data_IF_764771603869
#
_entry.id   IF_764771603869
#
_cell.length_a   1.000
_cell.length_b   1.000
_cell.length_c   1.000
_cell.angle_alpha   90.00
_cell.angle_beta   90.00
_cell.angle_gamma   90.00
#
_symmetry.space_group_name_H-M   'P 1'
#
loop_
_entity.id
_entity.type
_entity.pdbx_description
1 polymer ?
#
# COMPACT_ATOMS: atom_id res chain seq x y z
N UNK A 1 -6.00 2.41 7.52
CA UNK A 1 -6.22 2.58 9.05
C UNK A 1 -5.05 2.76 10.02
N UNK A 2 -4.08 2.21 9.51
CA UNK A 2 -2.67 2.53 10.20
C UNK A 2 -2.42 4.15 10.09
N UNK A 3 -2.30 4.66 8.58
CA UNK A 3 -2.22 6.00 9.04
C UNK A 3 -3.27 7.24 9.03
N UNK A 4 -4.24 6.84 8.85
CA UNK A 4 -6.08 7.59 8.71
C UNK A 4 -6.49 6.83 9.97
N UNK A 5 -6.69 7.92 11.17
CA UNK A 5 -7.57 7.35 12.30
C UNK A 5 -9.12 8.04 12.06
N UNK A 6 -9.68 8.48 11.36
CA UNK A 6 -10.97 8.80 10.82
C UNK A 6 -11.50 8.03 9.95
N UNK A 7 -11.07 7.00 9.38
CA UNK A 7 -11.49 5.62 8.58
C UNK A 7 -11.44 5.03 9.58
N UNK A 8 -10.09 4.70 10.35
CA UNK A 8 -10.03 3.70 11.26
C UNK A 8 -11.21 3.73 12.37
N UNK A 9 -11.78 5.01 12.65
CA UNK A 9 -12.81 4.92 13.63
C UNK A 9 -13.84 4.72 12.85
N UNK A 10 -14.42 5.01 11.65
CA UNK A 10 -15.58 4.50 11.19
C UNK A 10 -15.61 3.58 10.51
N UNK A 11 -14.68 2.14 10.20
CA UNK A 11 -14.50 1.30 10.12
C UNK A 11 -15.27 0.41 11.56
N UNK A 12 -14.61 1.00 12.32
CA UNK A 12 -14.93 0.48 13.90
C UNK A 12 -16.29 0.48 14.28
N UNK A 13 -16.86 1.77 14.20
CA UNK A 13 -17.96 2.52 14.75
C UNK A 13 -19.04 2.88 14.01
N UNK A 14 -18.76 3.09 12.96
CA UNK A 14 -19.92 3.78 11.89
C UNK A 14 -19.45 5.32 11.86
N UNK A 15 -19.01 5.48 12.97
CA UNK A 15 -18.64 7.28 12.74
C UNK A 15 -17.28 7.57 12.89
N UNK A 16 -16.91 8.94 12.50
CA UNK A 16 -17.64 9.82 11.89
C UNK A 16 -17.67 8.88 9.83
N UNK A 17 -19.35 9.29 9.33
CA UNK A 17 -18.95 8.18 7.64
C UNK A 17 -18.42 9.20 7.27
N UNK A 18 -16.92 8.61 6.47
CA UNK A 18 -16.23 9.55 5.29
C UNK A 18 -17.18 9.45 4.43
N UNK A 19 -16.60 10.52 3.17
CA UNK A 19 -17.21 10.65 2.08
C UNK A 19 -16.66 9.72 1.24
N UNK A 20 -17.84 9.15 0.29
CA UNK A 20 -17.61 7.90 -0.42
C UNK A 20 -17.33 6.43 0.45
N UNK A 21 -17.49 6.67 1.36
CA UNK A 21 -17.42 4.78 2.43
C UNK A 21 -18.73 4.55 2.43
N UNK A 22 -18.54 2.79 2.04
CA UNK A 22 -19.66 2.13 2.00
C UNK A 22 -20.24 1.83 3.23
N UNK A 23 -21.87 1.99 3.06
CA UNK A 23 -22.75 1.48 4.28
C UNK A 23 -22.05 -0.21 4.65
N UNK A 24 -22.36 -0.30 6.31
CA UNK A 24 -22.10 -1.69 6.56
C UNK A 24 -22.70 -1.60 8.08
N UNK A 25 -23.61 -2.54 8.72
CA UNK A 25 -24.04 -2.41 10.05
C UNK A 25 -23.28 -3.04 11.24
N UNK A 26 -21.73 -3.78 10.46
CA UNK A 26 -21.00 -3.89 11.85
C UNK A 26 -19.87 -3.96 10.57
N UNK A 27 -18.34 -3.54 11.67
CA UNK A 27 -17.14 -3.75 11.69
C UNK A 27 -17.22 -4.36 10.20
N UNK A 28 -17.25 -5.44 10.13
CA UNK A 28 -16.66 -7.08 9.32
C UNK A 28 -17.64 -6.57 7.81
N UNK A 29 -18.50 -6.24 8.05
CA UNK A 29 -19.13 -5.68 6.70
C UNK A 29 -18.88 -4.21 6.22
N UNK A 30 -18.59 -3.24 7.03
CA UNK A 30 -17.89 -1.87 6.52
C UNK A 30 -16.51 -2.66 6.11
N UNK A 31 -15.83 -2.92 6.74
CA UNK A 31 -14.32 -3.19 6.27
C UNK A 31 -14.24 -4.44 5.22
N UNK A 32 -15.55 -5.52 4.52
CA UNK A 32 -15.38 -5.79 3.67
C UNK A 32 -15.96 -4.71 2.39
N UNK A 33 -16.70 -4.17 2.92
CA UNK A 33 -17.47 -3.49 1.72
C UNK A 33 -16.32 -1.89 1.17
N UNK A 34 -15.49 -1.75 2.15
CA UNK A 34 -14.70 -1.22 1.27
C UNK A 34 -13.25 -1.67 0.46
N UNK A 35 -13.36 -3.00 0.98
CA UNK A 35 -12.32 -3.86 0.38
C UNK A 35 -12.74 -4.20 -1.10
N UNK A 36 -13.97 -4.03 -1.18
CA UNK A 36 -14.51 -3.81 -2.91
C UNK A 36 -14.99 -3.11 -3.65
N UNK A 37 -14.83 -1.84 -2.68
CA UNK A 37 -14.42 -0.48 -3.26
C UNK A 37 -12.44 -0.01 -3.66
N UNK A 38 -11.90 -0.45 -2.73
CA UNK A 38 -10.31 -0.19 -3.15
C UNK A 38 -10.27 -2.00 -4.50
N UNK A 39 -10.46 -2.87 -4.27
CA UNK A 39 -10.31 -3.78 -5.28
C UNK A 39 -11.10 -2.97 -7.44
N UNK A 40 -12.14 -2.40 -6.34
CA UNK A 40 -12.79 -1.71 -8.35
C UNK A 40 -12.10 -0.07 -8.57
N UNK A 41 -11.17 0.49 -7.45
CA UNK A 41 -10.16 1.39 -7.86
C UNK A 41 -8.66 0.86 -8.14
N UNK A 42 -7.94 -0.30 -7.59
CA UNK A 42 -6.94 -0.64 -8.09
C UNK A 42 -6.71 -1.15 -9.39
N UNK A 43 -7.85 -1.94 -9.47
CA UNK A 43 -8.20 -2.87 -11.09
C UNK A 43 -8.67 -2.23 -12.27
N UNK A 44 -9.16 -1.08 -11.62
CA UNK A 44 -9.95 0.08 -12.59
C UNK A 44 -9.20 0.50 -13.53
N UNK A 45 -9.47 0.64 -15.19
CA UNK A 45 -8.76 1.16 -16.09
C UNK A 45 -8.14 2.58 -15.62
N UNK A 46 -8.49 3.30 -15.28
CA UNK A 46 -8.53 4.50 -14.41
C UNK A 46 -8.44 4.65 -12.91
N UNK A 47 -6.86 5.01 -12.35
CA UNK A 47 -6.90 4.73 -11.39
C UNK A 47 -7.43 6.56 -10.47
N UNK A 48 -7.39 6.37 -9.53
CA UNK A 48 -8.22 7.72 -9.29
C UNK A 48 -8.80 8.69 -10.16
N UNK A 49 -9.59 8.36 -10.64
CA UNK A 49 -10.11 9.36 -12.22
C UNK A 49 -9.21 10.02 -13.41
N UNK A 50 -7.85 9.39 -12.94
CA UNK A 50 -7.14 10.67 -14.19
C UNK A 50 -5.60 9.85 -14.70
N UNK A 51 -5.48 9.18 -14.17
CA UNK A 51 -4.69 8.05 -14.41
C UNK A 51 -4.61 6.63 -15.06
N UNK A 52 -4.27 6.56 -16.56
CA UNK A 52 -4.38 5.23 -16.64
C UNK A 52 -3.66 4.02 -16.03
N UNK A 53 -4.27 3.03 -15.80
CA UNK A 53 -3.60 1.52 -15.07
C UNK A 53 -3.44 0.86 -16.47
N UNK A 54 -1.94 0.21 -16.38
CA UNK A 54 -1.36 -0.82 -17.37
C UNK A 54 -2.82 -2.26 -17.00
N UNK A 55 -3.11 -2.59 -17.99
CA UNK A 55 -3.82 -3.93 -18.12
C UNK A 55 -3.32 -5.11 -16.75
N UNK A 56 -3.86 -5.47 -15.87
CA UNK A 56 -3.35 -6.81 -15.22
C UNK A 56 -4.33 -8.13 -15.18
N UNK A 57 -3.42 -8.73 -15.27
CA UNK A 57 -4.50 -10.25 -15.08
C UNK A 57 -5.20 -10.66 -13.81
N UNK A 58 -6.76 -10.63 -13.24
CA UNK A 58 -7.34 -10.02 -12.31
C UNK A 58 -6.91 -11.37 -11.29
N UNK A 59 -6.27 -12.91 -11.91
CA UNK A 59 -5.88 -13.97 -11.14
C UNK A 59 -4.50 -13.83 -10.75
N UNK A 60 -4.15 -12.29 -10.74
CA UNK A 60 -2.88 -12.12 -10.49
C UNK A 60 -3.18 -11.36 -8.78
N UNK A 61 -4.36 -10.66 -8.39
CA UNK A 61 -4.55 -9.84 -7.70
C UNK A 61 -4.58 -8.50 -7.70
N UNK A 62 -4.41 -7.50 -6.70
CA UNK A 62 -3.95 -6.04 -6.88
C UNK A 62 -3.13 -5.97 -7.62
N UNK A 63 -2.74 -4.81 -8.90
CA UNK A 63 -1.46 -4.46 -9.30
C UNK A 63 -0.65 -3.60 -8.87
N UNK A 64 0.70 -3.89 -8.63
CA UNK A 64 1.46 -2.88 -8.09
C UNK A 64 1.11 -1.31 -8.15
N UNK A 65 0.56 -0.41 -9.19
CA UNK A 65 0.51 0.46 -9.51
C UNK A 65 -0.61 1.07 -8.95
N UNK A 66 -2.07 0.22 -8.86
CA UNK A 66 -3.06 0.29 -7.97
C UNK A 66 -2.85 0.00 -7.00
N UNK A 67 -2.55 -0.45 -6.35
CA UNK A 67 -1.77 -0.48 -4.95
C UNK A 67 -1.21 1.04 -4.58
N UNK A 68 0.08 1.18 -5.23
CA UNK A 68 0.40 2.50 -5.32
C UNK A 68 0.24 3.56 -5.39
N UNK A 69 -0.62 3.86 -6.03
CA UNK A 69 -2.46 4.74 -6.36
C UNK A 69 -3.14 4.79 -5.41
N UNK A 70 -3.88 3.60 -4.93
CA UNK A 70 -4.26 3.86 -3.85
C UNK A 70 -3.99 4.49 -2.06
N UNK A 71 -2.28 4.07 -1.62
CA UNK A 71 -1.80 4.42 -0.97
C UNK A 71 -0.88 6.07 -0.88
N UNK A 72 -0.67 6.23 -2.59
CA UNK A 72 -0.85 7.64 -2.51
C UNK A 72 -2.29 8.79 -2.64
N UNK A 73 -3.10 8.04 -3.10
CA UNK A 73 -4.07 9.24 -2.90
C UNK A 73 -5.36 8.42 -2.57
N UNK A 74 -5.65 7.33 -1.81
CA UNK A 74 -6.92 6.67 -1.13
C UNK A 74 -6.88 7.36 0.31
N UNK A 75 -7.01 6.27 1.01
CA UNK A 75 -7.08 6.16 2.49
C UNK A 75 -5.36 6.46 3.11
N UNK A 76 -4.27 6.35 2.70
CA UNK A 76 -3.12 6.38 3.46
C UNK A 76 -2.95 7.85 3.57
N UNK A 77 -1.64 8.29 4.57
CA UNK A 77 -1.24 9.61 4.61
C UNK A 77 -1.32 10.32 3.34
N UNK A 78 -1.79 11.57 3.19
CA UNK A 78 -2.13 12.50 2.34
C UNK A 78 -0.55 12.90 2.12
N UNK A 79 -0.45 13.53 0.58
CA UNK A 79 1.07 13.71 0.94
C UNK A 79 2.34 12.54 0.41
N UNK A 80 2.37 11.23 1.00
CA UNK A 80 3.17 10.54 0.66
C UNK A 80 3.57 10.11 -0.39
N UNK A 81 4.58 10.03 -1.42
CA UNK A 81 4.69 10.07 -2.73
C UNK A 81 5.42 8.11 -2.56
N UNK A 82 5.12 7.59 -3.02
CA UNK A 82 5.22 5.87 -3.41
C UNK A 82 6.10 5.58 -4.76
N UNK A 83 6.58 4.74 -4.53
CA UNK A 83 7.37 4.11 -6.19
C UNK A 83 7.60 2.39 -5.73
N UNK A 84 7.05 1.85 -7.28
CA UNK A 84 7.50 0.31 -7.15
C UNK A 84 9.01 -0.27 -7.26
N UNK A 85 9.00 -0.94 -6.74
CA UNK A 85 10.50 -1.69 -6.89
C UNK A 85 10.49 -3.13 -7.19
N UNK A 86 11.13 -3.45 -8.39
CA UNK A 86 11.03 -4.87 -9.13
C UNK A 86 11.99 -5.74 -8.16
N UNK A 87 12.05 -6.40 -7.53
CA UNK A 87 12.77 -7.24 -6.62
C UNK A 87 12.96 -8.78 -7.31
N UNK A 88 12.10 -9.14 -8.11
CA UNK A 88 12.37 -10.85 -9.21
C UNK A 88 13.47 -10.04 -10.10
N UNK A 89 14.10 -10.82 -9.89
CA UNK A 89 15.56 -11.07 -10.78
C UNK A 89 16.63 -9.97 -10.19
N UNK A 90 16.31 -9.28 -8.97
CA UNK A 90 17.59 -8.91 -8.74
C UNK A 90 18.61 -10.09 -8.15
N UNK A 91 20.13 -9.45 -8.22
CA UNK A 91 20.94 -10.27 -7.60
C UNK A 91 21.15 -10.13 -6.75
N UNK A 92 22.16 -10.69 -5.38
CA UNK A 92 22.01 -10.56 -4.11
C UNK A 92 22.32 -8.95 -3.71
N UNK A 93 23.03 -8.62 -4.76
CA UNK A 93 23.33 -6.97 -3.96
C UNK A 93 22.42 -5.97 -3.91
N UNK A 94 21.72 -6.28 -5.43
CA UNK A 94 20.41 -5.36 -5.15
C UNK A 94 19.42 -5.98 -4.46
N UNK A 95 19.22 -6.97 -3.79
CA UNK A 95 18.01 -7.32 -2.94
C UNK A 95 18.31 -7.11 -1.75
N UNK A 96 19.92 -6.76 -1.09
CA UNK A 96 20.04 -5.97 -0.18
C UNK A 96 19.77 -4.44 -0.03
N UNK A 97 20.27 -4.09 -0.98
CA UNK A 97 20.03 -2.58 -1.44
C UNK A 97 18.79 -2.28 -0.88
N UNK A 98 17.90 -2.98 -1.81
CA UNK A 98 16.56 -2.58 -1.87
C UNK A 98 15.81 -3.16 -0.33
N UNK A 99 16.07 -4.03 0.05
CA UNK A 99 15.56 -4.50 1.41
C UNK A 99 16.05 -3.29 2.50
N UNK A 100 17.58 -2.93 2.57
CA UNK A 100 18.07 -1.60 3.43
C UNK A 100 17.39 -0.34 3.02
N UNK A 101 16.48 -0.07 2.00
CA UNK A 101 16.30 1.24 1.98
C UNK A 101 14.40 0.92 2.23
N UNK A 102 14.14 -0.01 2.23
CA UNK A 102 12.55 -0.57 2.19
C UNK A 102 12.40 -0.12 3.83
N UNK A 103 13.35 -1.05 4.29
CA UNK A 103 13.73 -0.69 5.88
C UNK A 103 13.89 0.92 6.54
N UNK A 104 14.55 1.70 5.94
CA UNK A 104 15.01 3.13 5.87
C UNK A 104 13.37 4.05 5.77
N UNK A 105 12.93 3.38 4.55
CA UNK A 105 11.99 4.63 4.35
C UNK A 105 10.31 4.67 5.05
N UNK A 106 10.47 2.84 5.60
CA UNK A 106 9.10 2.62 6.54
C UNK A 106 9.40 2.95 7.64
N UNK A 107 10.76 2.91 7.99
CA UNK A 107 10.79 3.73 9.34
C UNK A 107 10.36 4.72 10.02
N UNK A 108 9.94 5.38 9.29
CA UNK A 108 9.01 6.91 9.41
C UNK A 108 7.79 6.43 9.66
N UNK A 109 7.21 5.39 9.54
CA UNK A 109 5.70 5.61 10.18
C UNK A 109 5.04 5.16 8.77
N UNK A 110 5.06 5.47 7.67
CA UNK A 110 4.70 4.80 6.44
C UNK A 110 4.75 3.23 6.05
N UNK A 111 3.52 2.52 5.72
CA UNK A 111 3.94 1.09 5.60
C UNK A 111 3.63 1.33 3.90
N UNK A 112 4.87 0.02 3.86
CA UNK A 112 4.77 -0.38 2.45
C UNK A 112 4.35 -1.52 2.29
N UNK A 113 3.93 -2.05 1.05
CA UNK A 113 3.45 -3.42 0.36
C UNK A 113 4.23 -4.47 0.11
N UNK A 114 4.66 -5.72 -0.12
CA UNK A 114 5.66 -6.60 -0.76
C UNK A 114 4.57 -7.60 -1.52
N UNK A 115 4.65 -7.66 -2.53
CA UNK A 115 4.13 -9.09 -3.31
C UNK A 115 4.84 -10.21 -3.35
N UNK A 116 5.06 -11.35 -2.78
CA UNK A 116 5.42 -12.14 -3.08
C UNK A 116 4.85 -13.96 -3.62
N UNK A 117 5.29 -14.80 -3.89
CA UNK A 117 4.82 -15.83 -4.55
C UNK A 117 6.09 -16.82 -4.73
N UNK A 118 5.61 -17.55 -6.04
CA UNK A 118 6.75 -18.74 -6.28
C UNK A 118 7.80 -18.26 -7.12
N UNK A 119 8.47 -18.77 -7.88
CA UNK A 119 8.91 -18.89 -9.15
C UNK A 119 9.16 -17.94 -10.54
N UNK A 120 7.92 -18.55 -10.36
CA UNK A 120 6.63 -18.07 -11.86
C UNK A 120 6.34 -16.84 -11.82
N UNK A 121 5.04 -16.65 -10.52
CA UNK A 121 4.14 -15.44 -10.32
C UNK A 121 3.89 -15.40 -9.25
N UNK A 122 3.83 -13.65 -9.32
CA UNK A 122 3.45 -13.00 -7.58
C UNK A 122 1.91 -13.81 -7.30
N UNK A 123 1.63 -14.00 -6.44
CA UNK A 123 0.28 -14.85 -5.25
C UNK A 123 0.05 -14.00 -4.31
N UNK A 124 0.69 -13.59 -3.75
CA UNK A 124 0.13 -12.69 -2.18
C UNK A 124 0.59 -11.59 -2.05
N UNK A 125 0.34 -10.90 -0.95
CA UNK A 125 0.45 -9.38 -0.99
C UNK A 125 0.44 -8.93 0.39
N UNK A 126 1.56 -8.59 1.42
CA UNK A 126 1.32 -8.68 2.58
C UNK A 126 1.54 -7.14 2.74
N UNK A 127 1.43 -6.35 3.97
CA UNK A 127 1.79 -5.42 4.35
C UNK A 127 2.99 -5.21 5.32
N UNK A 128 3.91 -4.27 4.95
CA UNK A 128 5.57 -4.16 5.30
C UNK A 128 4.93 -2.72 6.41
N UNK A 129 5.88 -3.13 7.37
CA UNK A 129 5.84 -2.16 8.86
C UNK A 129 7.32 -1.72 9.29
N UNK A 130 7.32 -0.87 10.28
CA UNK A 130 8.54 -0.85 10.90
C UNK A 130 8.83 -2.29 11.86
N UNK A 131 9.90 -2.68 12.01
CA UNK A 131 10.40 -4.00 12.67
C UNK A 131 11.05 -2.99 14.05
N UNK A 132 11.56 -4.45 15.02
CA UNK A 132 12.05 -4.08 16.42
C UNK A 132 13.55 -3.09 16.19
N UNK A 133 14.20 -2.41 14.70
CA UNK A 133 15.20 -1.63 15.35
C UNK A 133 16.64 -2.34 15.11
N UNK A 134 16.47 -3.69 14.85
CA UNK A 134 17.18 -4.30 14.00
C UNK A 134 17.81 -4.44 12.81
N UNK A 135 16.73 -3.70 11.70
CA UNK A 135 17.62 -3.87 10.48
C UNK A 135 16.58 -4.97 10.12
N UNK A 136 15.23 -5.51 10.75
CA UNK A 136 13.95 -5.97 10.21
C UNK A 136 13.31 -5.20 10.01
N UNK A 137 11.67 -6.02 9.12
CA UNK A 137 10.48 -5.71 8.97
C UNK A 137 9.29 -6.32 9.50
N UNK A 138 8.25 -5.80 10.46
CA UNK A 138 7.19 -6.21 10.43
C UNK A 138 6.06 -6.32 9.39
N UNK A 139 5.72 -7.63 9.13
CA UNK A 139 4.93 -7.94 7.77
C UNK A 139 3.44 -8.68 8.64
N UNK A 140 2.61 -7.54 7.81
CA UNK A 140 1.15 -8.27 8.60
C UNK A 140 0.72 -9.12 7.31
N UNK A 141 0.26 -10.31 7.17
CA UNK A 141 -0.62 -11.18 6.79
C UNK A 141 -1.72 -11.15 6.50
N UNK A 142 -2.79 -10.75 5.79
CA UNK A 142 -4.11 -10.55 5.63
C UNK A 142 -4.34 -12.22 5.40
N UNK A 143 -3.65 -13.02 5.11
CA UNK A 143 -4.56 -14.43 4.93
C UNK A 143 -4.45 -15.03 6.07
N UNK A 144 -3.78 -15.26 6.93
CA UNK A 144 -3.21 -15.26 8.77
C UNK A 144 -3.86 -14.46 9.58
N UNK A 145 -3.98 -13.16 9.18
CA UNK A 145 -4.29 -12.03 10.50
C UNK A 145 -3.06 -12.21 11.17
N UNK A 146 -1.89 -12.17 11.03
CA UNK A 146 -1.00 -12.21 11.69
C UNK A 146 0.22 -11.19 11.72
N UNK A 147 1.14 -11.03 12.40
CA UNK A 147 2.10 -10.10 12.17
C UNK A 147 3.26 -11.44 12.31
N UNK A 148 4.02 -11.26 11.18
CA UNK A 148 5.28 -12.17 11.15
C UNK A 148 6.10 -11.29 11.29
N UNK A 149 8.04 -11.50 11.04
CA UNK A 149 9.11 -11.13 11.45
C UNK A 149 10.49 -11.23 9.67
N UNK A 150 10.29 -9.98 9.25
CA UNK A 150 11.21 -10.46 8.08
C UNK A 150 12.35 -9.74 8.21
N UNK A 151 13.21 -11.06 7.52
CA UNK A 151 14.79 -10.21 7.51
C UNK A 151 15.58 -10.02 6.48
N UNK A 152 16.42 -9.81 6.40
CA UNK A 152 17.07 -9.53 5.33
C UNK A 152 17.55 -11.11 4.27
N UNK A 153 18.58 -11.64 5.10
CA UNK A 153 18.71 -12.74 4.59
C UNK A 153 17.53 -13.41 4.11
N UNK A 154 16.19 -13.26 4.63
CA UNK A 154 14.78 -14.25 4.41
C UNK A 154 14.63 -14.05 2.46
N UNK A 155 15.04 -12.84 2.67
CA UNK A 155 14.87 -11.72 1.11
C UNK A 155 15.74 -11.97 0.29
N UNK A 156 17.06 -12.36 0.15
CA UNK A 156 18.03 -12.30 -0.24
C UNK A 156 18.34 -13.89 -0.57
N UNK A 157 18.08 -15.24 0.26
CA UNK A 157 17.43 -16.45 0.18
C UNK A 157 16.19 -16.68 -0.73
N UNK A 158 15.80 -16.00 -0.84
CA UNK A 158 14.17 -16.29 -1.22
C UNK A 158 13.60 -17.34 -0.44
N UNK A 159 13.56 -17.40 1.10
CA UNK A 159 13.26 -18.06 1.79
C UNK A 159 12.06 -17.19 3.25
N UNK A 160 11.48 -16.37 2.30
CA UNK A 160 10.51 -15.29 3.13
C UNK A 160 9.33 -16.22 4.44
N UNK A 161 9.06 -17.39 3.85
CA UNK A 161 8.33 -18.37 4.65
C UNK A 161 7.17 -17.93 4.88
N UNK A 162 6.31 -16.61 4.37
CA UNK A 162 4.95 -16.27 4.39
C UNK A 162 3.78 -16.36 3.81
N UNK A 163 2.90 -17.28 4.11
CA UNK A 163 1.44 -17.91 3.49
C UNK A 163 2.38 -18.79 2.93
N UNK A 164 3.19 -19.59 3.16
CA UNK A 164 3.88 -20.54 1.79
C UNK A 164 4.65 -20.26 0.70
N UNK A 165 4.83 -19.07 0.74
CA UNK A 165 5.25 -18.02 -0.61
C UNK A 165 6.68 -17.71 0.21
N UNK A 166 8.10 -17.65 -0.64
CA UNK A 166 9.32 -17.48 -0.40
C UNK A 166 9.94 -16.53 -1.56
N UNK A 167 9.13 -15.71 -2.09
CA UNK A 167 9.93 -15.57 -3.57
C UNK A 167 9.43 -13.85 -3.44
N UNK A 168 10.33 -12.75 -2.98
CA UNK A 168 10.03 -11.48 -3.18
C UNK A 168 9.80 -11.30 -4.92
N UNK A 169 8.95 -10.40 -5.12
CA UNK A 169 8.42 -9.98 -6.69
C UNK A 169 8.67 -8.20 -6.79
N UNK A 170 8.00 -7.46 -6.00
CA UNK A 170 7.70 -6.30 -5.78
C UNK A 170 7.60 -5.47 -4.98
N UNK A 171 8.02 -4.44 -4.46
CA UNK A 171 7.75 -3.85 -3.56
C UNK A 171 6.72 -2.70 -3.45
N UNK A 172 6.24 -2.50 -3.00
CA UNK A 172 5.46 -0.78 -2.93
C UNK A 172 5.52 -0.18 -1.50
N UNK A 173 6.85 1.54 -1.88
CA UNK A 173 7.58 1.52 -0.81
C UNK A 173 7.22 3.31 -0.84
N UNK A 174 6.96 4.06 0.26
CA UNK A 174 7.65 5.26 0.56
C UNK A 174 8.61 5.78 -0.61
N UNK A 175 8.41 6.57 -0.88
CA UNK A 175 10.10 7.27 -1.23
C UNK A 175 10.68 8.27 -0.28
N UNK A 176 9.89 8.82 1.02
CA UNK A 176 10.53 9.64 2.12
C UNK A 176 10.05 11.42 1.26
N UNK A 177 9.76 11.16 -0.11
CA UNK A 177 9.01 12.05 -0.44
C UNK A 177 7.78 12.82 -0.13
N UNK A 178 7.44 14.24 -0.07
CA UNK A 178 6.11 14.04 -0.03
C UNK A 178 5.67 15.21 -1.07
N UNK A 179 4.70 14.81 -1.69
CA UNK A 179 3.90 16.15 -2.52
C UNK A 179 3.81 17.32 -2.16
N UNK A 180 4.07 18.27 -2.74
CA UNK A 180 4.26 19.59 -2.52
C UNK A 180 2.29 20.23 -3.62
N UNK A 181 1.86 20.25 -1.99
CA UNK A 181 0.63 20.64 -2.75
C UNK A 181 0.68 22.40 -3.08
N UNK A 182 0.43 21.92 -4.39
CA UNK A 182 0.24 23.42 -5.44
C UNK A 182 -1.22 24.04 -4.91
N UNK A 183 -1.19 24.78 -4.00
CA UNK A 183 -2.18 25.46 -3.31
C UNK A 183 -2.88 26.11 -4.53
N UNK A 184 -3.81 25.88 -5.24
CA UNK A 184 -4.77 26.80 -6.46
C UNK A 184 -4.74 27.92 -5.64
N UNK A 185 -4.23 28.91 -6.01
CA UNK A 185 -5.36 30.48 -5.56
C UNK A 185 -6.29 30.34 -5.64
N UNK A 186 -7.40 30.66 -4.37
CA UNK A 186 -8.50 31.26 -4.35
C UNK A 186 -9.03 31.84 -5.61
N UNK A 187 -10.08 31.03 -5.87
CA UNK A 187 -11.01 32.05 -7.27
C UNK A 187 -10.91 33.76 -6.81
N UNK A 188 -10.46 34.45 -7.40
CA UNK A 188 -10.27 35.97 -7.20
C UNK A 188 -12.26 35.80 -7.81
N UNK A 189 -12.78 35.99 -5.89
CA UNK A 189 -13.89 36.98 -5.88
C UNK A 189 -13.90 38.85 -7.13
N UNK A 190 -14.60 38.43 -8.68
CA UNK A 190 -14.66 39.06 -8.78
C UNK A 190 -15.42 40.58 -8.48
N UNK A 191 -14.96 42.02 -8.89
CA UNK A 191 -15.90 43.01 -8.17
C UNK A 191 -17.69 42.36 -8.18
N UNK A 192 -17.96 42.61 -7.05
CA UNK A 192 -19.42 42.57 -6.84
C UNK A 192 -20.18 43.58 -7.86
N UNK A 193 -20.81 43.62 -9.14
CA UNK A 193 -22.00 44.60 -9.65
C UNK A 193 -22.21 45.73 -8.83
N UNK A 194 -22.58 46.85 -9.12
CA UNK A 194 -23.19 47.66 -8.16
C UNK A 194 -24.80 47.82 -8.49
#
# INVERSE_FOLDING_TARGET
MLVDPVFASWVRTGEPHPPGSPEGATEAERFAAYERVVMRRTNGVLAGGRRPNLPWPRALGTPPWGALHELEFGASRIGTRYTVDVLRGADEYGLVERFDTLVDVVADGEPGLLYIGNRLLPRHVVLVLPGDGDRSLDVYDPATGRVGHLRRDAVVQHRLGLSGWNVPWVAVRPTGLRRVEVRQPAPSLGPMPA
#
